data_IF_418023430161
#
_entry.id   IF_418023430161
#
_cell.length_a   1.000
_cell.length_b   1.000
_cell.length_c   1.000
_cell.angle_alpha   90.00
_cell.angle_beta   90.00
_cell.angle_gamma   90.00
#
_symmetry.space_group_name_H-M   'P 1'
#
loop_
_entity.id
_entity.type
_entity.pdbx_description
1 polymer ?
#
# COMPACT_ATOMS: atom_id res chain seq x y z
N UNK A 1 95.94 -11.37 -50.47
CA UNK A 1 95.12 -11.59 -51.66
C UNK A 1 93.74 -11.46 -51.55
N UNK A 2 92.69 -10.83 -51.25
CA UNK A 2 91.49 -10.36 -51.49
C UNK A 2 90.65 -10.06 -49.62
N UNK A 3 90.60 -9.00 -49.77
CA UNK A 3 89.70 -8.47 -48.84
C UNK A 3 88.19 -8.96 -48.95
N UNK A 4 87.37 -9.13 -47.88
CA UNK A 4 85.53 -9.09 -48.17
C UNK A 4 85.29 -7.99 -46.90
N UNK A 5 85.04 -7.17 -47.10
CA UNK A 5 84.47 -6.35 -45.76
C UNK A 5 82.65 -6.96 -45.45
N UNK A 6 82.91 -6.95 -44.41
CA UNK A 6 81.37 -7.39 -44.15
C UNK A 6 80.76 -5.90 -43.60
N UNK A 7 79.37 -5.47 -44.30
CA UNK A 7 79.16 -4.20 -43.70
C UNK A 7 77.69 -4.66 -42.88
N UNK A 8 78.10 -4.52 -41.69
CA UNK A 8 76.95 -5.24 -40.89
C UNK A 8 75.62 -3.66 -40.71
N UNK A 9 74.67 -4.05 -41.21
CA UNK A 9 73.16 -3.38 -41.04
C UNK A 9 72.20 -3.46 -40.07
N UNK A 10 72.35 -2.45 -38.78
CA UNK A 10 72.06 -2.12 -37.70
C UNK A 10 70.39 -1.53 -37.53
N UNK A 11 69.49 -2.57 -37.84
CA UNK A 11 68.07 -2.73 -37.78
C UNK A 11 67.78 -2.20 -36.40
N UNK A 12 67.26 -0.83 -36.62
CA UNK A 12 66.81 -0.13 -34.76
C UNK A 12 64.90 -0.70 -35.07
N UNK A 13 64.80 -1.51 -34.22
CA UNK A 13 63.61 -1.87 -34.26
C UNK A 13 62.40 -0.90 -33.35
N UNK A 14 62.18 -0.29 -33.52
CA UNK A 14 61.29 0.82 -32.85
C UNK A 14 60.16 -0.34 -31.87
N UNK A 15 60.18 -0.16 -30.78
CA UNK A 15 58.65 -0.69 -29.84
C UNK A 15 58.16 -0.08 -29.76
N UNK A 16 57.00 0.83 -30.39
CA UNK A 16 55.88 1.04 -30.26
C UNK A 16 55.10 0.12 -28.68
N UNK A 17 55.30 1.02 -27.43
CA UNK A 17 54.56 0.72 -26.42
C UNK A 17 53.33 1.11 -26.53
N UNK A 18 52.16 0.99 -27.10
CA UNK A 18 50.80 1.17 -26.74
C UNK A 18 50.45 0.83 -25.08
N UNK A 19 50.52 1.77 -24.19
CA UNK A 19 50.01 1.79 -23.10
C UNK A 19 48.57 2.24 -23.21
N UNK A 20 47.51 0.85 -23.20
CA UNK A 20 46.55 1.15 -23.44
C UNK A 20 46.13 1.82 -21.97
N UNK A 21 45.49 2.47 -21.75
CA UNK A 21 45.12 2.84 -20.47
C UNK A 21 43.63 2.23 -19.98
N UNK A 22 43.83 0.89 -19.77
CA UNK A 22 42.58 0.59 -18.98
C UNK A 22 42.44 1.82 -18.00
N UNK A 23 41.97 2.51 -17.74
CA UNK A 23 40.94 2.55 -17.01
C UNK A 23 39.80 1.61 -16.48
N UNK A 24 39.94 1.55 -14.95
CA UNK A 24 38.88 0.50 -14.60
C UNK A 24 37.01 0.78 -15.28
N UNK A 25 36.44 0.33 -15.91
CA UNK A 25 35.04 1.03 -16.21
C UNK A 25 34.25 0.57 -14.74
N UNK A 26 34.66 0.04 -14.07
CA UNK A 26 34.22 0.00 -12.09
C UNK A 26 33.83 1.13 -11.80
N UNK A 27 35.44 2.17 -12.27
CA UNK A 27 35.44 3.39 -11.63
C UNK A 27 34.64 4.41 -11.92
N UNK A 28 34.22 4.30 -13.02
CA UNK A 28 33.17 5.58 -13.32
C UNK A 28 31.77 5.02 -13.16
N UNK A 29 31.44 3.69 -13.28
CA UNK A 29 30.24 3.11 -12.50
C UNK A 29 29.68 3.27 -11.44
N UNK A 30 30.94 3.53 -10.25
CA UNK A 30 31.24 3.75 -8.55
C UNK A 30 30.79 5.31 -8.39
N UNK A 31 31.43 6.14 -9.62
CA UNK A 31 30.93 7.31 -8.95
C UNK A 31 30.05 7.83 -9.69
N UNK A 32 29.06 7.25 -10.34
CA UNK A 32 27.24 7.54 -10.71
C UNK A 32 26.70 6.85 -9.65
N UNK A 33 26.61 5.98 -9.45
CA UNK A 33 26.15 5.51 -8.66
C UNK A 33 26.39 5.83 -7.28
N UNK A 34 27.71 6.69 -6.66
CA UNK A 34 27.47 7.26 -5.12
C UNK A 34 26.58 8.70 -5.50
N UNK A 35 26.81 9.05 -6.79
CA UNK A 35 25.76 10.35 -7.12
C UNK A 35 24.32 10.06 -7.06
N UNK A 36 23.89 9.09 -7.54
CA UNK A 36 22.29 9.13 -7.84
C UNK A 36 21.95 8.35 -6.00
N UNK A 37 22.73 8.05 -5.41
CA UNK A 37 22.23 7.83 -3.83
C UNK A 37 22.12 8.95 -2.95
N UNK A 38 23.19 9.79 -3.29
CA UNK A 38 23.25 11.38 -2.89
C UNK A 38 21.90 12.07 -3.34
N UNK A 39 21.76 12.27 -4.60
CA UNK A 39 20.74 12.50 -4.90
C UNK A 39 18.97 12.38 -4.16
N UNK A 40 18.90 10.85 -3.74
CA UNK A 40 17.58 10.51 -3.28
C UNK A 40 17.63 10.98 -2.26
N UNK A 41 18.66 12.20 -1.23
CA UNK A 41 18.74 13.08 0.14
C UNK A 41 17.37 13.69 -0.41
N UNK A 42 17.54 14.18 -1.76
CA UNK A 42 16.86 15.88 -2.20
C UNK A 42 15.45 15.40 -2.07
N UNK A 43 15.30 14.44 -2.21
CA UNK A 43 13.71 14.16 -2.21
C UNK A 43 12.98 13.00 -0.88
N UNK A 44 13.77 12.94 -0.39
CA UNK A 44 13.20 12.03 0.44
C UNK A 44 12.82 12.64 2.04
N UNK A 45 11.97 12.34 2.23
CA UNK A 45 11.28 12.75 3.60
C UNK A 45 11.25 11.59 4.68
N UNK A 46 11.35 12.29 5.99
CA UNK A 46 10.92 11.54 7.38
C UNK A 46 9.35 11.85 7.48
N UNK A 47 8.76 10.82 8.03
CA UNK A 47 7.41 10.84 8.44
C UNK A 47 6.91 10.30 9.61
N UNK A 48 6.28 11.12 10.23
CA UNK A 48 5.73 11.18 11.38
C UNK A 48 4.22 10.96 11.48
N UNK A 49 3.43 9.79 12.50
CA UNK A 49 2.03 9.60 12.26
C UNK A 49 1.74 9.38 13.55
N UNK A 50 0.61 10.14 13.99
CA UNK A 50 0.16 9.38 15.33
C UNK A 50 -1.31 8.90 15.08
N UNK A 51 -1.87 7.85 15.52
CA UNK A 51 -3.05 7.53 15.74
C UNK A 51 -3.54 7.07 16.66
N UNK A 52 -4.93 7.52 16.69
CA UNK A 52 -5.76 7.98 18.32
C UNK A 52 -6.78 6.73 18.24
N UNK A 53 -7.52 6.52 17.00
CA UNK A 53 -8.97 5.98 16.67
C UNK A 53 -8.51 4.86 15.88
N UNK A 54 -7.48 4.01 15.86
CA UNK A 54 -7.42 3.01 15.31
C UNK A 54 -8.25 1.79 14.53
N UNK A 55 -8.26 2.04 13.11
CA UNK A 55 -9.24 1.42 12.51
C UNK A 55 -8.73 -0.42 12.54
N UNK A 56 -9.07 -1.12 11.69
CA UNK A 56 -9.34 -2.57 11.93
C UNK A 56 -7.94 -3.15 11.40
N UNK A 57 -6.90 -3.45 12.42
CA UNK A 57 -5.97 -4.08 11.95
C UNK A 57 -4.73 -2.79 11.83
N UNK A 58 -4.76 -1.71 12.40
CA UNK A 58 -3.84 -0.40 12.91
C UNK A 58 -4.28 -0.80 14.14
N UNK A 59 -3.10 -0.28 15.02
CA UNK A 59 -2.84 0.01 16.64
C UNK A 59 -3.06 1.54 16.54
N UNK A 60 -3.37 2.00 17.95
CA UNK A 60 -3.04 2.96 18.47
C UNK A 60 -1.80 3.38 19.23
N UNK A 61 -0.98 4.99 18.58
CA UNK A 61 0.20 5.01 18.75
C UNK A 61 0.70 5.91 18.13
N UNK A 62 2.45 6.31 18.07
CA UNK A 62 2.88 6.85 17.05
C UNK A 62 3.86 6.27 16.10
N UNK A 63 4.04 6.25 14.74
CA UNK A 63 4.94 5.86 14.42
C UNK A 63 6.03 6.70 13.79
N UNK A 64 6.66 6.24 12.87
CA UNK A 64 8.07 6.73 12.23
C UNK A 64 8.00 5.81 10.73
N UNK A 65 8.57 6.75 10.04
CA UNK A 65 8.83 6.13 8.58
C UNK A 65 9.34 7.16 7.29
N UNK A 66 9.77 6.68 6.60
CA UNK A 66 10.16 7.98 5.41
C UNK A 66 9.19 7.71 4.49
N UNK A 67 9.21 8.78 3.14
CA UNK A 67 8.34 9.15 2.10
C UNK A 67 9.14 9.25 1.00
N UNK A 68 8.82 9.63 0.00
CA UNK A 68 9.54 10.53 -1.03
C UNK A 68 8.66 11.14 -2.43
N UNK A 69 9.15 12.45 -2.65
CA UNK A 69 8.59 13.54 -3.30
C UNK A 69 8.35 12.91 -4.76
N UNK A 70 7.05 12.88 -4.71
CA UNK A 70 6.25 12.23 -6.30
C UNK A 70 6.07 13.03 -7.35
N UNK A 71 5.67 14.42 -6.42
CA UNK A 71 5.07 15.45 -7.31
C UNK A 71 5.20 17.03 -6.82
N UNK A 72 5.80 17.30 -7.01
CA UNK A 72 6.47 18.98 -6.37
C UNK A 72 5.54 19.86 -6.44
N UNK A 73 5.16 20.31 -7.69
CA UNK A 73 3.92 21.81 -7.78
C UNK A 73 2.94 20.85 -6.68
N UNK A 74 2.54 19.54 -6.67
CA UNK A 74 0.86 19.28 -5.46
C UNK A 74 1.70 19.35 -4.33
N UNK A 75 2.55 18.75 -4.02
CA UNK A 75 3.28 18.17 -2.42
C UNK A 75 3.40 17.22 -2.49
N UNK A 76 2.90 16.40 -3.66
CA UNK A 76 2.59 14.66 -3.18
C UNK A 76 4.11 13.76 -2.34
N UNK A 77 3.39 13.53 -1.93
CA UNK A 77 4.92 12.11 -1.09
C UNK A 77 3.93 11.35 -1.05
N UNK A 78 5.00 10.19 -1.92
CA UNK A 78 4.45 8.66 -1.53
C UNK A 78 5.45 8.02 -0.54
N UNK A 79 4.20 7.16 0.19
CA UNK A 79 4.88 6.11 1.79
C UNK A 79 4.03 5.04 2.07
N UNK A 80 3.85 3.93 2.72
CA UNK A 80 3.42 2.78 3.05
C UNK A 80 1.99 3.33 3.67
N UNK A 81 0.87 2.46 3.40
CA UNK A 81 0.33 2.44 4.32
C UNK A 81 -0.02 2.17 5.51
N UNK A 82 1.09 1.10 6.17
CA UNK A 82 1.10 1.25 7.37
C UNK A 82 1.87 2.07 8.46
N UNK A 83 2.66 3.20 7.72
CA UNK A 83 3.05 4.45 7.79
C UNK A 83 2.06 5.66 8.47
N UNK A 84 1.67 5.89 7.20
CA UNK A 84 0.65 6.94 7.07
C UNK A 84 -0.90 6.26 8.01
N UNK A 85 -1.38 5.12 8.41
CA UNK A 85 -2.55 4.65 8.71
C UNK A 85 -3.26 5.16 8.22
N UNK A 86 -4.59 4.24 8.40
CA UNK A 86 -6.00 4.53 7.38
C UNK A 86 -6.94 5.84 7.71
N UNK A 87 -6.39 6.08 9.28
CA UNK A 87 -7.35 7.26 10.18
C UNK A 87 -6.15 7.93 10.99
N UNK A 88 -5.41 8.60 10.39
CA UNK A 88 -4.13 9.33 11.17
C UNK A 88 -5.15 10.80 12.14
N UNK A 89 -4.66 10.78 13.48
CA UNK A 89 -5.09 12.06 14.27
C UNK A 89 -4.22 12.87 13.67
N UNK A 90 -3.05 12.72 13.08
CA UNK A 90 -1.82 13.62 12.85
C UNK A 90 -0.62 12.63 11.48
N UNK A 91 -0.40 13.32 10.70
CA UNK A 91 0.74 13.28 9.89
C UNK A 91 1.44 14.36 9.99
N UNK A 92 2.84 13.93 9.99
CA UNK A 92 4.00 15.30 10.11
C UNK A 92 5.20 15.00 9.29
N UNK A 93 5.60 15.58 8.06
CA UNK A 93 6.97 15.32 7.51
C UNK A 93 7.70 16.30 7.36
N UNK A 94 8.88 15.82 7.33
CA UNK A 94 10.58 16.87 7.07
C UNK A 94 11.05 16.09 6.20
N UNK A 95 11.75 17.43 5.11
CA UNK A 95 13.00 17.40 4.37
C UNK A 95 13.85 17.43 5.52
N UNK A 96 14.69 17.19 4.52
CA UNK A 96 16.38 17.37 5.45
C UNK A 96 16.62 18.72 5.35
N UNK A 97 17.40 18.56 6.77
CA UNK A 97 17.41 19.74 7.38
C UNK A 97 16.28 20.74 7.80
N UNK A 98 14.98 20.52 7.58
CA UNK A 98 14.22 21.17 7.84
C UNK A 98 13.15 20.50 9.29
N UNK A 99 11.91 21.79 9.65
CA UNK A 99 11.93 21.01 10.52
C UNK A 99 10.39 20.33 10.35
N UNK A 100 9.70 19.55 11.38
CA UNK A 100 8.52 18.95 10.36
C UNK A 100 7.55 19.77 10.43
N UNK A 101 6.34 19.16 9.61
CA UNK A 101 5.09 20.31 9.05
C UNK A 101 4.43 19.21 8.69
N UNK A 102 2.86 19.77 9.21
CA UNK A 102 1.61 18.65 8.89
C UNK A 102 1.47 18.11 7.01
N UNK A 103 1.09 17.32 7.59
CA UNK A 103 0.61 16.50 6.20
C UNK A 103 -0.78 16.67 6.11
N UNK A 104 -1.37 15.80 4.89
CA UNK A 104 -2.52 15.35 4.79
C UNK A 104 -2.32 14.09 4.30
N UNK A 105 -3.38 13.10 4.50
CA UNK A 105 -3.58 11.80 3.93
C UNK A 105 -4.27 11.82 2.29
N UNK A 106 -3.93 12.03 1.45
CA UNK A 106 -4.74 12.44 -0.05
C UNK A 106 -5.49 10.71 -0.51
N UNK A 107 -4.59 9.71 0.00
CA UNK A 107 -5.08 8.03 -0.74
C UNK A 107 -4.69 6.95 0.34
N UNK A 108 -4.48 6.41 0.70
CA UNK A 108 -4.43 4.86 1.18
C UNK A 108 -4.73 3.59 0.08
N UNK A 109 -4.18 2.61 -0.12
CA UNK A 109 -4.40 1.55 -0.45
C UNK A 109 -3.51 0.27 0.41
N UNK A 110 -4.34 -0.19 1.27
CA UNK A 110 -3.72 -1.05 1.71
C UNK A 110 -3.72 -2.70 0.99
N UNK A 111 -4.34 -2.56 0.30
CA UNK A 111 -3.90 -3.87 -1.04
C UNK A 111 -2.19 -3.46 -1.33
N UNK A 112 -1.86 -2.72 -1.89
CA UNK A 112 -0.51 -2.33 -1.94
C UNK A 112 0.24 -1.96 -1.13
N UNK A 113 0.33 -1.65 0.19
CA UNK A 113 0.42 -0.86 1.16
C UNK A 113 1.40 0.29 1.03
N UNK A 114 0.58 0.61 0.27
CA UNK A 114 0.79 2.39 -0.22
C UNK A 114 -0.04 3.25 0.51
N UNK A 115 0.53 4.51 0.52
CA UNK A 115 -0.03 5.76 0.61
C UNK A 115 0.75 6.97 -0.42
N UNK A 116 -0.29 8.07 0.13
CA UNK A 116 0.06 9.34 -0.81
C UNK A 116 -0.75 10.41 0.54
N UNK A 117 0.65 10.70 0.76
CA UNK A 117 0.46 11.85 1.47
C UNK A 117 0.40 13.49 0.98
N UNK A 118 0.07 14.55 1.19
CA UNK A 118 -0.05 15.81 0.55
C UNK A 118 0.64 16.96 1.70
N UNK A 119 1.19 18.02 1.38
CA UNK A 119 2.00 18.87 1.91
C UNK A 119 1.56 20.23 1.18
N UNK A 120 1.41 21.57 1.44
CA UNK A 120 0.72 22.73 0.45
C UNK A 120 2.43 23.05 0.13
N UNK A 121 2.25 23.67 -1.45
CA UNK A 121 3.16 23.76 -2.75
C UNK A 121 4.69 24.58 -1.78
N UNK A 122 3.95 25.81 -0.90
CA UNK A 122 4.46 26.53 -0.99
C UNK A 122 5.23 26.27 0.65
N UNK A 123 5.13 24.88 1.00
CA UNK A 123 6.01 23.97 2.20
C UNK A 123 7.22 23.01 1.10
N UNK A 124 7.12 22.95 0.44
CA UNK A 124 7.88 22.18 -0.58
C UNK A 124 9.42 23.01 -0.89
N UNK A 125 10.46 22.40 -0.44
CA UNK A 125 11.89 23.43 -0.38
C UNK A 125 12.08 23.77 -2.04
N UNK A 126 12.40 24.90 -2.27
CA UNK A 126 12.88 25.50 -3.37
C UNK A 126 14.08 24.47 -4.18
N UNK A 127 13.71 24.16 -5.26
CA UNK A 127 14.99 23.08 -5.82
C UNK A 127 14.56 21.50 -5.09
N UNK A 128 13.79 21.29 -4.22
CA UNK A 128 13.32 20.00 -4.03
C UNK A 128 13.34 19.24 -5.48
N UNK A 129 13.92 18.14 -5.61
CA UNK A 129 13.69 17.33 -7.03
C UNK A 129 12.40 16.18 -6.41
N UNK A 130 11.55 15.87 -7.75
CA UNK A 130 10.79 14.89 -7.78
C UNK A 130 11.57 13.56 -7.82
N UNK A 131 11.62 12.41 -7.26
CA UNK A 131 11.67 11.35 -7.08
C UNK A 131 11.44 10.62 -9.21
N UNK A 132 12.38 10.56 -9.70
CA UNK A 132 12.38 9.78 -11.08
C UNK A 132 12.12 8.26 -10.81
N UNK A 133 10.66 7.68 -11.41
CA UNK A 133 10.20 6.70 -11.09
C UNK A 133 10.26 5.33 -12.93
N UNK A 134 10.86 4.68 -12.22
CA UNK A 134 11.16 3.15 -13.51
C UNK A 134 9.47 2.58 -13.47
N UNK A 135 8.58 3.27 -14.40
CA UNK A 135 7.10 2.88 -14.09
C UNK A 135 6.95 1.65 -15.70
N UNK A 136 7.84 1.72 -16.44
CA UNK A 136 7.53 0.53 -17.54
C UNK A 136 8.20 -0.76 -17.59
N UNK A 137 9.13 -0.90 -16.53
CA UNK A 137 9.65 -1.94 -16.38
C UNK A 137 9.99 -2.24 -14.52
N UNK A 138 9.48 -4.07 -14.43
CA UNK A 138 10.14 -4.39 -13.68
C UNK A 138 11.73 -4.55 -13.41
N UNK A 139 12.26 -4.35 -11.76
CA UNK A 139 13.58 -4.73 -11.66
C UNK A 139 14.41 -5.79 -11.95
N UNK A 140 15.46 -5.32 -12.74
CA UNK A 140 15.81 -7.05 -13.28
C UNK A 140 16.70 -7.82 -11.72
N UNK A 141 16.06 -8.87 -11.50
CA UNK A 141 16.50 -10.05 -10.55
C UNK A 141 18.28 -9.69 -11.06
N UNK A 142 19.17 -9.76 -9.42
CA UNK A 142 20.42 -9.44 -9.40
C UNK A 142 21.10 -8.03 -9.67
N UNK A 143 20.23 -6.87 -10.29
CA UNK A 143 20.19 -5.83 -10.36
C UNK A 143 20.43 -4.90 -8.79
N UNK A 144 21.74 -4.19 -8.62
CA UNK A 144 22.16 -3.59 -7.40
C UNK A 144 21.09 -2.42 -7.29
N UNK A 145 20.38 -2.33 -5.74
CA UNK A 145 19.49 -0.91 -5.32
C UNK A 145 19.93 -0.39 -4.10
N UNK A 146 19.90 0.53 -3.66
CA UNK A 146 20.15 1.32 -2.78
C UNK A 146 18.56 1.52 -1.73
N UNK A 147 17.95 1.21 -0.44
CA UNK A 147 17.24 0.98 0.39
C UNK A 147 17.28 2.54 1.00
N UNK A 148 16.46 3.72 0.83
CA UNK A 148 16.38 4.62 1.53
C UNK A 148 15.80 4.80 2.52
N UNK A 149 16.13 5.86 3.94
CA UNK A 149 15.33 6.00 4.86
C UNK A 149 16.34 6.50 6.03
N UNK A 150 15.31 5.78 7.09
CA UNK A 150 15.63 6.88 8.09
C UNK A 150 15.89 5.73 9.57
N UNK A 151 16.58 4.63 9.36
CA UNK A 151 16.55 3.61 10.09
C UNK A 151 17.31 3.87 11.79
N UNK A 152 16.72 3.26 12.91
CA UNK A 152 16.94 3.84 13.98
C UNK A 152 17.31 5.61 14.67
N UNK A 153 15.96 6.07 13.57
CA UNK A 153 16.47 7.55 14.47
C UNK A 153 17.34 8.42 13.75
N UNK A 154 18.34 7.00 12.96
CA UNK A 154 19.09 8.02 11.64
C UNK A 154 19.42 8.22 10.57
N UNK A 155 19.42 9.49 10.25
CA UNK A 155 19.03 10.66 9.42
C UNK A 155 19.70 10.20 8.35
N UNK A 156 18.91 9.45 6.68
CA UNK A 156 19.03 9.27 5.44
C UNK A 156 20.02 8.86 5.26
N UNK A 157 19.63 7.32 6.00
CA UNK A 157 20.71 6.31 5.53
C UNK A 157 20.35 5.51 4.48
N UNK A 158 21.29 4.93 3.96
CA UNK A 158 20.96 4.36 3.15
C UNK A 158 21.58 3.12 2.85
N UNK A 159 21.07 1.51 2.47
CA UNK A 159 21.50 0.52 2.62
C UNK A 159 21.75 0.25 1.06
N UNK A 160 22.67 -0.83 0.81
CA UNK A 160 22.44 -1.55 -0.48
C UNK A 160 22.62 -2.85 -0.20
N UNK A 161 21.96 -3.46 -1.76
CA UNK A 161 22.04 -5.06 -1.76
C UNK A 161 21.91 -5.09 -3.72
N UNK A 162 20.76 -5.99 -3.80
CA UNK A 162 20.34 -6.50 -5.07
C UNK A 162 18.68 -6.84 -5.17
N UNK A 163 18.46 -6.79 -6.02
CA UNK A 163 16.71 -7.24 -6.02
C UNK A 163 16.46 -8.95 -6.35
N UNK A 164 16.63 -9.50 -4.84
CA UNK A 164 16.95 -10.82 -5.07
C UNK A 164 15.63 -11.52 -5.36
N UNK A 165 14.47 -10.94 -6.42
CA UNK A 165 13.50 -11.71 -6.58
C UNK A 165 12.44 -11.10 -6.85
N UNK A 166 11.52 -11.39 -7.78
CA UNK A 166 10.00 -11.23 -7.50
C UNK A 166 8.96 -12.18 -7.20
N UNK A 167 8.80 -11.41 -5.93
CA UNK A 167 8.09 -12.95 -4.89
C UNK A 167 6.02 -12.34 -5.42
N UNK A 168 5.48 -13.15 -5.56
CA UNK A 168 4.04 -13.20 -5.60
C UNK A 168 3.42 -13.92 -4.32
N UNK A 169 2.79 -13.07 -3.16
CA UNK A 169 2.11 -13.26 -2.03
C UNK A 169 1.26 -12.65 -1.35
N UNK A 170 0.19 -13.05 -0.52
CA UNK A 170 -0.71 -12.37 -0.35
C UNK A 170 -1.71 -11.53 -1.27
N UNK A 171 -1.79 -12.61 -2.92
CA UNK A 171 -2.40 -11.83 -3.51
C UNK A 171 -1.56 -10.82 -4.65
N UNK A 172 -0.52 -10.01 -3.78
CA UNK A 172 0.39 -8.97 -4.60
C UNK A 172 1.55 -9.44 -5.04
N UNK A 173 2.14 -8.82 -5.79
CA UNK A 173 3.92 -8.69 -6.07
C UNK A 173 4.88 -7.66 -5.00
N UNK A 174 5.77 -8.48 -4.74
CA UNK A 174 6.41 -7.67 -4.17
C UNK A 174 7.90 -7.69 -4.71
N UNK A 175 8.90 -6.86 -4.70
CA UNK A 175 10.22 -6.80 -5.23
C UNK A 175 10.69 -7.56 -4.18
N UNK A 176 11.42 -8.85 -3.93
CA UNK A 176 12.68 -8.80 -2.85
C UNK A 176 14.08 -8.38 -3.09
N UNK A 177 14.61 -7.72 -1.78
CA UNK A 177 15.74 -7.49 -1.52
C UNK A 177 16.37 -7.96 -0.42
N UNK A 178 18.23 -8.33 -0.61
CA UNK A 178 18.97 -8.31 0.31
C UNK A 178 19.68 -7.14 0.83
N UNK A 179 18.99 -5.92 0.37
CA UNK A 179 19.67 -4.54 1.43
C UNK A 179 18.99 -4.40 2.09
N UNK A 180 19.55 -4.31 3.33
CA UNK A 180 18.76 -4.20 4.86
C UNK A 180 17.31 -3.30 4.85
N UNK A 181 16.39 -3.92 4.94
CA UNK A 181 15.14 -2.81 5.26
C UNK A 181 14.67 -2.86 6.69
N UNK A 182 14.75 -1.91 7.30
CA UNK A 182 14.55 -1.87 9.30
C UNK A 182 13.51 -0.76 9.31
N UNK A 183 12.98 -0.71 10.55
CA UNK A 183 12.15 0.34 11.19
C UNK A 183 12.74 1.79 10.64
N UNK A 184 12.11 2.48 10.20
CA UNK A 184 12.51 3.86 9.39
C UNK A 184 12.70 3.71 7.89
N UNK A 185 12.73 3.01 7.32
CA UNK A 185 13.24 3.30 5.67
C UNK A 185 11.54 2.26 5.17
N UNK A 186 10.82 2.22 5.70
CA UNK A 186 9.17 1.78 5.99
C UNK A 186 8.58 3.35 4.36
N UNK A 187 8.56 3.23 3.50
CA UNK A 187 7.77 4.07 2.93
C UNK A 187 8.79 5.30 2.06
N UNK A 188 10.38 4.74 2.47
CA UNK A 188 11.36 5.31 1.57
C UNK A 188 11.34 4.58 0.32
N UNK A 189 12.13 5.32 -0.65
CA UNK A 189 12.24 4.76 -1.94
C UNK A 189 13.65 3.47 -2.16
N UNK A 190 13.09 2.44 -2.57
CA UNK A 190 13.97 1.57 -3.32
C UNK A 190 14.98 1.75 -4.73
N UNK A 191 15.78 2.14 -4.82
CA UNK A 191 16.60 2.78 -6.19
C UNK A 191 17.51 1.93 -6.59
N UNK A 192 16.80 2.03 -7.98
CA UNK A 192 17.90 1.28 -8.70
C UNK A 192 19.67 1.82 -9.05
N UNK A 193 20.76 1.10 -8.88
CA UNK A 193 22.00 2.12 -8.36
C UNK A 193 22.32 2.14 -9.99
N UNK A 194 21.79 1.21 -10.96
CA UNK A 194 22.35 1.93 -12.52
C UNK A 194 21.47 3.09 -13.00
N UNK A 195 20.37 2.83 -12.76
CA UNK A 195 19.32 4.42 -13.54
C UNK A 195 19.39 5.43 -12.64
N UNK A 196 19.34 5.42 -11.26
CA UNK A 196 19.02 6.33 -9.95
C UNK A 196 17.81 6.31 -9.90
N UNK A 197 16.63 5.48 -10.49
CA UNK A 197 15.49 5.36 -11.18
C UNK A 197 15.08 4.61 -9.48
N UNK A 198 13.69 5.19 -8.95
CA UNK A 198 12.97 4.70 -8.27
C UNK A 198 12.22 2.84 -8.51
N UNK A 199 12.56 1.60 -8.07
CA UNK A 199 12.32 0.86 -8.34
C UNK A 199 10.96 0.51 -7.52
N UNK A 200 11.06 0.93 -6.66
CA UNK A 200 10.15 0.09 -4.97
C UNK A 200 10.20 0.90 -4.11
N UNK A 201 8.85 0.71 -3.39
CA UNK A 201 8.81 1.64 -2.03
C UNK A 201 8.92 0.35 -0.59
N UNK A 202 10.58 0.69 0.07
CA UNK A 202 10.49 -0.26 1.02
C UNK A 202 9.45 -0.46 1.70
N UNK A 203 9.37 -1.95 2.21
CA UNK A 203 7.78 -2.06 2.93
C UNK A 203 7.71 -2.99 4.33
N UNK A 204 8.97 -4.23 4.37
CA UNK A 204 8.73 -4.51 5.12
C UNK A 204 10.06 -6.03 5.05
N UNK A 205 10.51 -6.39 6.54
CA UNK A 205 11.48 -7.11 6.63
C UNK A 205 10.66 -8.58 7.49
N UNK A 206 11.01 -9.98 7.04
CA UNK A 206 11.09 -10.71 7.59
C UNK A 206 11.66 -10.36 9.59
N UNK A 207 11.12 -10.87 10.51
CA UNK A 207 11.76 -11.00 11.41
C UNK A 207 12.92 -11.22 12.18
N UNK A 208 13.83 -10.71 12.59
CA UNK A 208 15.24 -10.85 12.46
C UNK A 208 15.43 -12.70 13.12
N UNK A 209 14.57 -12.81 13.93
CA UNK A 209 14.65 -14.33 14.72
C UNK A 209 14.63 -15.57 13.43
N UNK A 210 13.85 -15.00 12.50
CA UNK A 210 13.46 -15.94 11.03
C UNK A 210 14.67 -16.46 9.93
N UNK A 211 14.80 -15.26 9.28
CA UNK A 211 15.56 -14.72 8.23
C UNK A 211 16.44 -13.46 8.20
N UNK A 212 17.65 -13.40 7.86
CA UNK A 212 18.56 -12.18 7.58
C UNK A 212 18.05 -12.35 6.03
N UNK A 213 17.93 -10.88 5.67
CA UNK A 213 18.73 -10.28 4.61
C UNK A 213 16.87 -10.31 3.39
N UNK A 214 16.31 -11.07 3.94
CA UNK A 214 14.83 -10.98 3.55
C UNK A 214 13.81 -9.40 3.87
N UNK A 215 14.28 -8.54 3.00
CA UNK A 215 13.75 -7.34 2.51
C UNK A 215 12.09 -7.32 1.71
N UNK A 216 11.15 -6.31 1.66
CA UNK A 216 10.47 -6.69 0.71
C UNK A 216 10.02 -4.79 0.41
N UNK A 217 9.95 -4.70 -0.91
CA UNK A 217 9.29 -3.26 -1.24
C UNK A 217 8.30 -3.63 -2.52
N UNK A 218 7.23 -2.31 -2.07
CA UNK A 218 6.13 -2.53 -3.24
C UNK A 218 6.70 -2.01 -4.57
N UNK A 219 6.01 -2.70 -5.44
CA UNK A 219 6.51 -2.08 -7.56
C UNK A 219 6.47 -1.38 -7.87
N UNK A 220 7.34 -0.32 -7.93
CA UNK A 220 6.71 0.49 -8.44
C UNK A 220 6.09 0.95 -9.82
N UNK A 221 5.98 -0.12 -10.59
CA UNK A 221 5.25 -0.31 -11.67
C UNK A 221 3.54 0.09 -10.97
N UNK A 222 3.49 -0.35 -9.97
CA UNK A 222 1.74 -0.80 -9.93
C UNK A 222 1.45 0.70 -9.27
N UNK A 223 2.58 1.30 -8.27
CA UNK A 223 2.40 2.70 -7.60
C UNK A 223 2.28 3.95 -8.88
N UNK A 224 3.15 3.72 -9.65
CA UNK A 224 2.92 4.48 -11.37
C UNK A 224 1.22 4.83 -11.71
N UNK A 225 0.98 3.68 -11.81
CA UNK A 225 -0.74 3.49 -11.87
C UNK A 225 -1.39 4.13 -10.95
N UNK A 226 -1.50 4.30 -9.70
CA UNK A 226 -2.04 5.06 -8.89
C UNK A 226 -1.91 6.25 -8.92
N UNK A 227 -0.77 6.90 -9.03
CA UNK A 227 -0.14 8.18 -8.99
C UNK A 227 -0.70 8.63 -10.43
N UNK A 228 -0.92 7.96 -11.43
CA UNK A 228 -1.41 8.25 -12.75
C UNK A 228 -2.91 8.92 -12.41
N UNK A 229 -3.72 7.60 -12.09
CA UNK A 229 -5.21 7.78 -11.67
C UNK A 229 -5.67 9.43 -11.07
N UNK A 230 -4.46 9.24 -9.83
CA UNK A 230 -4.83 10.15 -8.69
C UNK A 230 -4.78 12.01 -9.57
N UNK A 231 -3.49 12.37 -9.99
CA UNK A 231 -3.51 13.09 -10.91
C UNK A 231 -4.29 13.97 -12.11
N UNK A 232 -4.82 12.42 -12.80
CA UNK A 232 -6.11 12.67 -13.41
C UNK A 232 -7.32 12.70 -12.88
N UNK A 233 -7.55 12.95 -11.49
CA UNK A 233 -9.13 13.30 -10.46
C UNK A 233 -9.15 11.76 -10.48
N UNK A 234 -8.82 11.11 -10.99
CA UNK A 234 -9.52 9.34 -10.85
C UNK A 234 -9.04 8.59 -9.54
N UNK A 235 -10.50 7.96 -9.14
CA UNK A 235 -10.24 6.85 -8.34
C UNK A 235 -9.44 5.52 -7.92
N UNK A 236 -8.45 5.64 -7.72
CA UNK A 236 -7.55 4.54 -7.92
C UNK A 236 -7.33 3.12 -6.93
N UNK A 237 -8.19 3.63 -6.16
CA UNK A 237 -8.63 2.06 -5.18
C UNK A 237 -8.71 1.08 -5.80
N UNK A 238 -8.78 0.00 -5.59
CA UNK A 238 -8.56 -1.26 -5.79
C UNK A 238 -10.16 -1.82 -5.99
N UNK A 239 -10.37 -2.48 -7.55
CA UNK A 239 -11.42 -3.03 -7.87
C UNK A 239 -12.58 -3.80 -6.72
N UNK A 240 -14.05 -3.88 -6.55
CA UNK A 240 -14.62 -4.90 -6.42
C UNK A 240 -14.35 -6.67 -7.42
N UNK A 241 -14.11 -7.85 -6.65
CA UNK A 241 -14.32 -9.16 -7.15
C UNK A 241 -15.15 -9.82 -6.77
N UNK A 242 -15.88 -9.93 -7.81
CA UNK A 242 -17.06 -10.76 -7.27
C UNK A 242 -17.05 -12.19 -7.67
N UNK A 243 -15.68 -13.06 -7.70
CA UNK A 243 -15.36 -13.84 -7.42
C UNK A 243 -13.81 -14.43 -7.01
N UNK A 244 -13.75 -15.45 -6.65
CA UNK A 244 -12.67 -15.81 -5.77
C UNK A 244 -11.95 -16.62 -6.96
N UNK A 245 -10.18 -17.09 -6.95
CA UNK A 245 -9.27 -17.37 -7.94
C UNK A 245 -8.84 -18.86 -7.27
N UNK A 246 -8.76 -19.78 -8.16
CA UNK A 246 -8.11 -20.99 -7.93
C UNK A 246 -6.85 -20.75 -7.33
N UNK A 247 -5.80 -21.50 -6.15
CA UNK A 247 -4.27 -21.06 -5.83
C UNK A 247 -3.55 -22.07 -5.86
N UNK A 248 -4.02 -23.20 -6.17
CA UNK A 248 -2.99 -24.97 -6.15
C UNK A 248 -1.62 -24.62 -7.29
N UNK A 249 -0.73 -25.03 -6.78
CA UNK A 249 0.15 -25.09 -7.76
C UNK A 249 0.37 -25.55 -9.00
N UNK A 250 -1.29 -26.21 -9.34
CA UNK A 250 -1.56 -26.68 -10.85
C UNK A 250 -2.25 -25.54 -11.37
N UNK A 251 -2.46 -24.72 -11.18
CA UNK A 251 -3.18 -23.45 -11.80
C UNK A 251 -2.09 -22.01 -12.02
N UNK A 252 -0.87 -22.48 -11.78
CA UNK A 252 0.16 -21.42 -11.29
C UNK A 252 0.18 -20.69 -12.65
N UNK A 253 0.03 -19.25 -12.50
CA UNK A 253 0.41 -18.51 -13.55
C UNK A 253 -1.18 -18.74 -14.77
N UNK A 254 -1.77 -19.19 -13.97
CA UNK A 254 -3.39 -18.72 -14.56
C UNK A 254 -4.40 -18.29 -13.63
N UNK A 255 -5.40 -17.63 -14.07
CA UNK A 255 -6.16 -16.85 -13.11
C UNK A 255 -7.54 -17.49 -13.44
N UNK A 256 -7.80 -18.69 -12.98
CA UNK A 256 -9.15 -19.52 -13.00
C UNK A 256 -9.94 -19.14 -12.13
N UNK A 257 -11.23 -19.01 -12.27
CA UNK A 257 -12.55 -18.57 -11.37
C UNK A 257 -12.99 -20.07 -10.41
N UNK A 258 -12.88 -19.80 -9.34
CA UNK A 258 -13.23 -20.95 -8.35
C UNK A 258 -14.50 -20.93 -7.88
N UNK A 259 -15.04 -19.31 -7.23
CA UNK A 259 -16.45 -19.36 -7.05
C UNK A 259 -16.84 -18.02 -7.16
N UNK A 260 -18.06 -17.53 -7.05
CA UNK A 260 -18.61 -16.42 -6.90
C UNK A 260 -19.44 -15.98 -6.12
N UNK A 261 -18.87 -14.97 -5.27
CA UNK A 261 -19.81 -14.40 -4.15
C UNK A 261 -20.64 -13.38 -4.18
N UNK A 262 -21.66 -13.87 -3.28
CA UNK A 262 -23.00 -12.94 -3.17
C UNK A 262 -22.99 -11.70 -2.41
N UNK A 263 -24.40 -11.15 -2.53
CA UNK A 263 -24.04 -9.78 -1.95
C UNK A 263 -23.00 -8.60 -1.92
N UNK A 264 -22.10 -8.92 -2.81
CA UNK A 264 -21.15 -7.58 -3.92
C UNK A 264 -22.46 -7.12 -4.15
N UNK A 265 -21.90 -5.61 -4.70
CA UNK A 265 -22.14 -4.71 -5.08
C UNK A 265 -22.00 -5.09 -6.82
N UNK A 266 -21.52 -5.95 -7.38
CA UNK A 266 -21.66 -6.36 -8.91
C UNK A 266 -21.05 -7.47 -8.81
N UNK A 267 -21.46 -8.14 -10.12
CA UNK A 267 -21.80 -9.85 -10.40
C UNK A 267 -21.10 -9.65 -11.36
N UNK A 268 -20.41 -10.79 -12.04
CA UNK A 268 -19.58 -10.79 -13.00
C UNK A 268 -20.82 -12.28 -13.66
N UNK A 269 -20.88 -12.58 -14.90
CA UNK A 269 -21.74 -13.99 -15.57
C UNK A 269 -20.33 -14.67 -15.87
N UNK A 270 -19.46 -14.86 -15.21
CA UNK A 270 -18.04 -16.19 -14.89
C UNK A 270 -18.59 -17.47 -14.12
N UNK A 271 -18.08 -18.34 -14.44
CA UNK A 271 -18.00 -19.60 -13.73
C UNK A 271 -17.38 -20.06 -13.65
N UNK A 272 -17.37 -21.22 -12.35
CA UNK A 272 -16.24 -21.79 -12.12
C UNK A 272 -15.67 -22.71 -13.21
N UNK A 273 -14.13 -22.36 -13.34
CA UNK A 273 -13.19 -23.22 -13.65
C UNK A 273 -13.22 -22.15 -15.56
N UNK A 274 -13.61 -20.87 -15.42
CA UNK A 274 -13.39 -19.65 -16.30
C UNK A 274 -12.15 -19.52 -16.46
N UNK A 275 -11.08 -19.14 -17.01
CA UNK A 275 -9.74 -19.03 -16.87
C UNK A 275 -9.81 -17.46 -17.56
N UNK A 276 -9.29 -16.09 -16.93
CA UNK A 276 -9.66 -14.86 -17.27
C UNK A 276 -7.77 -14.74 -18.20
N UNK A 277 -8.08 -14.34 -18.95
CA UNK A 277 -6.91 -14.05 -20.32
C UNK A 277 -6.12 -12.51 -20.36
N UNK A 278 -7.33 -11.75 -20.52
CA UNK A 278 -6.85 -9.96 -20.64
C UNK A 278 -8.12 -9.55 -20.87
N UNK A 279 -8.01 -8.15 -20.40
CA UNK A 279 -8.71 -6.92 -21.09
C UNK A 279 -9.10 -7.26 -22.88
N UNK A 280 -10.03 -7.01 -23.52
CA UNK A 280 -10.01 -6.72 -24.83
C UNK A 280 -9.47 -5.34 -24.79
N UNK A 281 -9.44 -4.31 -24.26
CA UNK A 281 -8.91 -3.51 -25.02
C UNK A 281 -7.38 -3.05 -24.68
N UNK A 282 -6.74 -3.74 -23.63
CA UNK A 282 -5.32 -4.09 -23.72
C UNK A 282 -4.90 -5.70 -23.68
N UNK A 283 -5.07 -6.64 -24.99
CA UNK A 283 -4.61 -7.98 -25.17
C UNK A 283 -3.48 -8.69 -24.91
N UNK A 284 -2.68 -7.73 -24.80
CA UNK A 284 -1.27 -7.76 -24.17
C UNK A 284 -0.75 -8.12 -23.02
N UNK A 285 -1.76 -7.25 -21.71
CA UNK A 285 -1.26 -7.54 -20.75
C UNK A 285 -2.06 -8.81 -20.60
N UNK A 286 -1.76 -9.53 -20.35
CA UNK A 286 -1.99 -10.93 -19.68
C UNK A 286 -1.83 -10.96 -17.98
N UNK A 287 -3.21 -11.82 -17.71
CA UNK A 287 -4.18 -11.75 -16.48
C UNK A 287 -3.24 -13.55 -15.74
N UNK A 288 -2.25 -13.14 -15.18
CA UNK A 288 -1.26 -14.33 -14.44
C UNK A 288 -2.00 -15.17 -13.59
N UNK A 289 -2.60 -13.86 -12.59
CA UNK A 289 -2.87 -13.61 -11.15
C UNK A 289 -3.92 -12.60 -10.92
N UNK A 290 -4.54 -12.70 -9.44
CA UNK A 290 -5.57 -11.41 -9.04
C UNK A 290 -4.82 -9.80 -8.92
N UNK A 291 -3.24 -10.12 -9.06
CA UNK A 291 -2.76 -8.91 -9.23
C UNK A 291 -2.75 -8.06 -10.24
N UNK A 292 -2.31 -9.05 -11.42
CA UNK A 292 -2.77 -8.35 -12.77
C UNK A 292 -3.94 -8.05 -13.11
N UNK A 293 -5.17 -8.49 -12.60
CA UNK A 293 -6.27 -8.19 -12.77
C UNK A 293 -6.45 -7.19 -11.88
N UNK A 294 -6.48 -6.94 -11.00
CA UNK A 294 -6.44 -5.66 -9.90
C UNK A 294 -6.24 -4.66 -10.71
N UNK A 295 -4.62 -4.76 -10.89
CA UNK A 295 -4.27 -3.70 -11.46
C UNK A 295 -4.62 -2.95 -12.86
N UNK A 296 -5.24 -3.96 -13.65
CA UNK A 296 -5.56 -3.55 -14.95
C UNK A 296 -7.25 -2.76 -14.86
N UNK A 297 -7.92 -3.05 -13.72
CA UNK A 297 -9.06 -2.76 -13.77
C UNK A 297 -9.21 -1.76 -12.58
N UNK A 298 -7.64 -1.01 -12.43
CA UNK A 298 -7.95 0.24 -11.48
C UNK A 298 -8.32 1.60 -12.39
N UNK A 299 -9.35 2.37 -11.72
CA UNK A 299 -9.70 3.44 -12.60
C UNK A 299 -10.64 2.96 -13.61
N UNK A 300 -11.15 1.81 -13.65
CA UNK A 300 -12.23 1.72 -14.97
C UNK A 300 -13.23 1.21 -14.02
N UNK A 301 -14.57 1.70 -14.32
CA UNK A 301 -15.93 1.99 -14.15
C UNK A 301 -16.62 1.30 -15.29
N UNK A 302 -18.07 0.60 -15.26
CA UNK A 302 -19.17 0.23 -15.93
C UNK A 302 -18.62 -1.54 -16.81
N UNK A 303 -19.22 -1.13 -17.80
CA UNK A 303 -19.01 -2.57 -18.44
C UNK A 303 -17.44 -2.56 -19.36
N UNK A 304 -16.96 -3.86 -19.18
CA UNK A 304 -15.44 -4.01 -19.49
C UNK A 304 -15.89 -5.54 -20.28
N UNK A 305 -14.86 -5.32 -21.36
CA UNK A 305 -15.11 -6.67 -22.23
C UNK A 305 -13.49 -7.41 -21.51
N UNK A 306 -13.83 -8.52 -21.52
CA UNK A 306 -12.52 -9.51 -21.10
C UNK A 306 -12.79 -10.82 -21.79
N UNK A 307 -11.31 -11.01 -22.41
CA UNK A 307 -10.95 -12.40 -22.93
C UNK A 307 -11.08 -13.55 -21.90
N UNK A 308 -11.60 -14.43 -22.44
CA UNK A 308 -11.90 -15.60 -21.24
C UNK A 308 -11.68 -16.87 -21.96
N UNK A 309 -11.19 -17.92 -21.18
CA UNK A 309 -11.45 -19.46 -21.99
C UNK A 309 -11.98 -20.25 -21.07
N UNK A 310 -13.69 -20.45 -21.41
CA UNK A 310 -14.17 -21.75 -20.62
C UNK A 310 -14.62 -22.55 -21.22
N UNK A 311 -14.23 -24.11 -20.64
CA UNK A 311 -14.04 -25.51 -21.65
C UNK A 311 -13.41 -25.29 -22.91
N UNK A 312 -11.89 -24.92 -22.55
CA UNK A 312 -10.99 -24.66 -23.61
C UNK A 312 -11.59 -23.76 -25.00
N UNK A 313 -12.23 -22.97 -25.26
CA UNK A 313 -12.75 -22.01 -25.69
C UNK A 313 -12.55 -20.66 -25.42
N UNK A 314 -12.42 -19.96 -26.29
CA UNK A 314 -11.84 -18.38 -26.04
C UNK A 314 -13.14 -17.81 -26.53
N UNK A 315 -13.17 -16.92 -25.29
CA UNK A 315 -15.06 -16.29 -25.59
C UNK A 315 -14.42 -15.06 -25.08
N UNK A 316 -15.43 -13.48 -25.54
CA UNK A 316 -15.29 -12.67 -25.11
C UNK A 316 -16.90 -11.78 -23.74
N UNK A 317 -16.60 -11.57 -22.67
CA UNK A 317 -17.01 -11.73 -21.93
C UNK A 317 -17.56 -10.12 -21.40
N UNK A 318 -18.88 -9.55 -21.29
CA UNK A 318 -18.71 -8.20 -20.43
C UNK A 318 -18.64 -8.55 -19.37
N UNK A 319 -17.80 -8.07 -17.96
CA UNK A 319 -17.93 -7.93 -16.70
C UNK A 319 -18.09 -6.12 -16.12
N UNK A 320 -19.07 -6.02 -14.98
CA UNK A 320 -19.51 -4.82 -14.53
C UNK A 320 -17.79 -4.68 -13.72
N UNK A 321 -16.60 -3.42 -13.95
CA UNK A 321 -16.16 -2.75 -12.99
C UNK A 321 -16.06 -1.76 -12.34
N UNK A 322 -16.36 -1.62 -10.82
CA UNK A 322 -17.14 -1.51 -10.28
C UNK A 322 -15.52 -0.67 -8.54
N UNK A 323 -14.79 0.14 -9.01
CA UNK A 323 -13.78 0.75 -8.19
C UNK A 323 -14.57 0.70 -6.24
N UNK A 324 -13.56 0.61 -5.41
CA UNK A 324 -13.96 0.61 -4.26
C UNK A 324 -13.94 1.93 -3.83
N UNK A 325 -15.22 2.33 -2.59
CA UNK A 325 -14.74 3.83 -2.11
C UNK A 325 -13.33 3.95 -1.38
N UNK A 326 -12.92 4.83 -1.63
CA UNK A 326 -11.97 5.69 -1.42
C UNK A 326 -11.47 5.71 0.42
N UNK A 327 -10.54 5.07 0.55
CA UNK A 327 -10.87 4.86 2.79
C UNK A 327 -10.35 6.12 2.95
N UNK A 328 -10.02 7.25 2.55
CA UNK A 328 -9.87 8.59 2.98
C UNK A 328 -11.06 8.84 3.38
N UNK A 329 -12.28 8.35 2.82
CA UNK A 329 -14.21 9.04 3.23
C UNK A 329 -14.26 8.09 3.68
N UNK A 330 -13.45 7.49 4.19
CA UNK A 330 -14.43 6.40 5.67
C UNK A 330 -14.96 7.49 6.84
N UNK A 331 -15.99 7.35 7.41
CA UNK A 331 -16.39 7.69 8.84
C UNK A 331 -16.73 7.23 9.48
N UNK A 332 -16.27 6.76 11.00
CA UNK A 332 -16.15 6.02 11.79
C UNK A 332 -16.89 6.82 13.35
N UNK A 333 -17.36 6.47 13.77
CA UNK A 333 -18.07 6.44 15.40
C UNK A 333 -17.23 6.16 16.54
N UNK A 334 -16.74 7.26 17.37
CA UNK A 334 -15.56 6.69 18.74
C UNK A 334 -16.70 7.12 20.00
N UNK A 335 -17.35 5.61 21.06
CA UNK A 335 -17.96 5.78 22.37
C UNK A 335 -17.59 5.17 23.10
N UNK A 336 -17.40 5.34 24.47
CA UNK A 336 -16.98 4.46 25.56
C UNK A 336 -15.80 3.45 25.22
N UNK A 337 -14.65 4.15 24.16
CA UNK A 337 -13.81 2.98 24.04
C UNK A 337 -13.87 2.19 22.75
N UNK A 338 -14.90 2.12 22.35
CA UNK A 338 -15.61 1.42 21.10
C UNK A 338 -15.02 2.41 19.53
N UNK A 339 -14.37 2.03 18.68
CA UNK A 339 -14.54 2.67 17.42
C UNK A 339 -15.37 1.68 16.58
N UNK A 340 -16.47 2.31 15.71
CA UNK A 340 -17.46 1.50 14.91
C UNK A 340 -17.50 2.25 14.11
N UNK A 341 -17.76 1.08 12.64
CA UNK A 341 -18.26 2.49 11.23
C UNK A 341 -18.48 0.57 10.50
N UNK A 342 -18.43 1.39 8.90
CA UNK A 342 -18.55 0.46 8.35
C UNK A 342 -17.11 0.05 7.96
N UNK A 343 -17.59 -1.94 7.69
CA UNK A 343 -16.27 -2.40 7.58
C UNK A 343 -15.84 -1.64 6.54
N UNK A 344 -14.60 -2.16 6.22
CA UNK A 344 -13.36 -1.28 5.02
C UNK A 344 -12.60 -2.73 5.19
N UNK A 345 -13.40 -3.66 4.19
CA UNK A 345 -12.58 -5.42 4.38
C UNK A 345 -11.09 -4.67 3.60
N UNK A 346 -10.33 -5.70 3.89
CA UNK A 346 -9.32 -5.93 4.07
C UNK A 346 -9.11 -6.94 1.95
N UNK A 347 -9.85 -7.83 2.25
CA UNK A 347 -10.28 -8.62 1.25
C UNK A 347 -11.43 -8.56 0.32
N UNK A 348 -11.46 -8.36 -0.68
CA UNK A 348 -12.70 -8.09 -2.06
C UNK A 348 -13.24 -8.99 -1.60
N UNK A 349 -13.26 -9.65 -0.89
CA UNK A 349 -14.22 -10.53 -0.75
C UNK A 349 -15.49 -10.84 0.14
N UNK A 350 -15.31 -10.02 1.14
CA UNK A 350 -16.49 -10.05 2.52
C UNK A 350 -17.23 -8.98 2.57
N UNK A 351 -18.69 -8.67 1.47
CA UNK A 351 -19.36 -7.62 1.38
C UNK A 351 -20.22 -7.88 2.68
N UNK A 352 -20.04 -7.11 3.47
CA UNK A 352 -21.56 -6.22 4.10
C UNK A 352 -23.18 -6.35 3.85
N UNK A 353 -23.84 -7.26 3.46
CA UNK A 353 -24.63 -7.27 2.24
C UNK A 353 -25.98 -6.09 3.39
N UNK A 354 -25.96 -6.72 4.38
CA UNK A 354 -27.23 -5.64 5.16
C UNK A 354 -26.62 -3.80 5.78
N UNK A 355 -25.13 -3.47 5.29
CA UNK A 355 -24.77 -2.17 5.95
C UNK A 355 -24.97 -2.11 7.34
N UNK A 356 -25.16 -3.32 7.85
CA UNK A 356 -24.38 -3.42 9.31
C UNK A 356 -23.08 -2.46 10.10
N UNK A 357 -23.41 -2.49 11.23
CA UNK A 357 -22.18 -1.46 11.53
C UNK A 357 -21.17 -2.67 12.20
N UNK A 358 -19.94 -1.92 12.14
CA UNK A 358 -19.03 -3.02 12.40
C UNK A 358 -18.03 -2.63 13.88
N UNK A 359 -17.49 -3.36 14.72
CA UNK A 359 -16.76 -2.42 16.16
C UNK A 359 -15.56 -3.12 15.29
N UNK A 360 -14.61 -1.86 15.12
CA UNK A 360 -13.65 -2.07 14.26
C UNK A 360 -12.01 -2.09 15.74
N UNK A 361 -12.58 -1.58 16.28
CA UNK A 361 -11.43 -1.20 17.76
C UNK A 361 -11.99 -1.15 19.38
N UNK A 362 -11.76 -2.07 19.84
CA UNK A 362 -12.48 -1.81 21.52
C UNK A 362 -10.89 -1.26 22.05
N UNK A 363 -10.59 0.06 22.84
CA UNK A 363 -9.88 0.81 23.76
C UNK A 363 -9.30 -0.24 24.79
N UNK A 364 -8.10 -0.45 25.08
CA UNK A 364 -7.80 -1.13 26.67
C UNK A 364 -8.29 -0.19 27.79
N UNK A 365 -8.73 -1.14 28.77
CA UNK A 365 -9.13 -0.22 29.94
C UNK A 365 -10.64 0.43 29.51
N UNK A 366 -10.93 0.57 28.78
CA UNK A 366 -12.15 1.40 28.38
C UNK A 366 -13.91 0.48 28.59
N UNK A 367 -15.09 1.00 28.76
CA UNK A 367 -15.97 0.92 29.42
C UNK A 367 -16.41 -0.19 28.26
N UNK A 368 -16.10 -0.85 26.92
CA UNK A 368 -16.30 -1.75 26.21
C UNK A 368 -15.45 -2.75 26.86
N UNK A 369 -14.06 -2.67 26.86
CA UNK A 369 -13.02 -3.84 27.04
C UNK A 369 -13.91 -4.27 28.76
N UNK A 370 -14.37 -3.60 29.63
CA UNK A 370 -14.76 -3.90 30.61
C UNK A 370 -15.64 -4.57 30.87
N UNK A 371 -16.54 -4.28 29.60
CA UNK A 371 -18.16 -4.96 29.61
C UNK A 371 -17.67 -5.67 29.05
N UNK A 372 -16.59 -6.21 28.32
CA UNK A 372 -16.54 -7.63 27.62
C UNK A 372 -17.15 -7.33 25.76
N UNK A 373 -17.10 -6.29 25.07
CA UNK A 373 -17.21 -6.28 24.14
C UNK A 373 -16.70 -6.91 23.10
N UNK A 374 -16.67 -7.82 21.91
CA UNK A 374 -15.75 -8.29 21.14
C UNK A 374 -15.27 -7.45 19.92
N UNK A 375 -14.23 -6.96 20.00
CA UNK A 375 -13.46 -6.03 18.89
C UNK A 375 -13.94 -7.20 17.51
N UNK A 376 -14.19 -6.76 16.30
CA UNK A 376 -13.97 -7.40 15.10
C UNK A 376 -15.48 -8.42 15.22
N UNK A 377 -16.72 -7.78 15.90
CA UNK A 377 -18.32 -8.56 15.84
C UNK A 377 -18.81 -6.95 15.55
N UNK A 378 -20.37 -7.20 14.60
CA UNK A 378 -21.06 -6.44 13.90
C UNK A 378 -22.03 -5.80 15.62
N UNK A 379 -22.10 -4.75 15.05
CA UNK A 379 -23.06 -4.09 16.22
C UNK A 379 -24.61 -4.22 15.83
N UNK A 380 -25.55 -5.00 16.34
CA UNK A 380 -26.77 -5.31 15.75
C UNK A 380 -27.84 -4.67 15.93
N UNK A 381 -27.92 -4.44 17.35
CA UNK A 381 -28.63 -3.21 17.73
C UNK A 381 -28.48 -2.45 18.93
N UNK A 382 -28.83 -1.85 19.25
CA UNK A 382 -28.53 -0.27 20.07
C UNK A 382 -30.35 -0.35 20.51
N UNK A 383 -30.19 -0.47 21.94
CA UNK A 383 -31.61 -0.39 22.27
C UNK A 383 -33.03 -0.91 22.00
N UNK A 384 -32.45 -2.23 20.92
CA UNK A 384 -33.60 -2.91 19.75
C UNK A 384 -33.15 -2.52 19.10
N UNK A 385 -32.78 -1.13 18.52
CA UNK A 385 -32.73 -0.42 17.13
C UNK A 385 -32.07 -1.43 16.42
N UNK A 386 -31.70 -1.56 15.33
CA UNK A 386 -31.12 -2.17 13.84
C UNK A 386 -31.05 -1.00 13.49
N UNK A 387 -29.64 0.04 13.76
CA UNK A 387 -29.32 1.45 13.34
C UNK A 387 -28.39 1.24 12.24
N UNK A 388 -28.71 1.36 10.85
CA UNK A 388 -27.74 0.87 10.05
C UNK A 388 -27.43 2.15 9.45
N UNK A 389 -25.97 2.58 9.27
CA UNK A 389 -25.26 3.87 9.14
C UNK A 389 -24.93 4.12 10.15
N UNK A 390 -23.50 5.46 10.25
CA UNK A 390 -23.04 6.08 11.12
C UNK A 390 -23.80 6.72 11.95
N UNK A 391 -24.17 7.99 10.93
CA UNK A 391 -25.51 8.96 11.14
C UNK A 391 -26.69 8.60 11.76
N UNK A 392 -26.86 7.73 11.69
CA UNK A 392 -28.19 7.11 12.52
C UNK A 392 -27.83 6.44 14.01
N UNK A 393 -26.55 6.09 13.81
CA UNK A 393 -26.10 5.30 15.32
C UNK A 393 -25.76 6.35 16.10
N UNK A 394 -25.26 7.70 15.47
CA UNK A 394 -24.72 8.82 15.88
C UNK A 394 -25.62 9.58 16.33
N UNK A 395 -26.84 9.98 15.73
CA UNK A 395 -27.89 10.51 16.06
C UNK A 395 -28.52 10.09 17.63
N UNK A 396 -28.57 8.57 17.72
CA UNK A 396 -29.11 8.15 18.73
C UNK A 396 -28.54 8.02 19.87
N UNK A 397 -26.88 7.80 19.80
CA UNK A 397 -26.14 7.98 21.26
C UNK A 397 -25.87 9.40 21.35
N UNK A 398 -26.03 10.40 20.38
CA UNK A 398 -25.86 12.04 21.06
C UNK A 398 -27.35 11.91 22.32
N UNK A 399 -28.53 11.34 21.84
CA UNK A 399 -29.58 11.76 22.21
C UNK A 399 -29.45 10.85 24.03
N UNK A 400 -28.99 9.77 23.89
CA UNK A 400 -28.50 8.79 25.39
C UNK A 400 -27.68 9.80 25.88
N UNK A 401 -26.21 10.19 25.51
CA UNK A 401 -25.28 11.23 25.92
C UNK A 401 -25.83 12.47 26.31
N UNK A 402 -26.52 13.00 25.70
CA UNK A 402 -27.38 14.40 26.48
C UNK A 402 -27.89 14.12 27.84
N UNK A 403 -29.20 13.14 27.17
CA UNK A 403 -29.77 12.39 28.63
C UNK A 403 -29.19 11.71 29.75
N UNK A 404 -27.70 11.18 29.62
CA UNK A 404 -27.26 10.27 30.76
C UNK A 404 -27.40 9.26 31.21
N UNK A 405 -28.24 8.80 29.93
CA UNK A 405 -28.95 6.90 30.03
C UNK A 405 -28.02 6.62 29.11
N UNK A 406 -27.81 5.18 29.97
CA UNK A 406 -27.04 4.26 28.97
C UNK A 406 -27.73 3.86 28.31
N UNK A 407 -27.42 3.06 27.70
CA UNK A 407 -27.90 1.77 26.25
C UNK A 407 -27.64 0.66 26.20
N UNK A 408 -28.69 -0.04 25.67
CA UNK A 408 -28.08 -1.76 25.85
C UNK A 408 -27.88 -1.83 24.18
N UNK A 409 -26.60 -2.96 24.39
CA UNK A 409 -25.56 -2.71 22.66
C UNK A 409 -25.85 -4.36 22.99
N UNK A 410 -26.48 -4.93 21.42
CA UNK A 410 -26.10 -6.45 21.07
C UNK A 410 -25.34 -6.33 20.01
N UNK A 411 -24.44 -7.33 19.99
CA UNK A 411 -23.52 -7.62 19.16
C UNK A 411 -23.62 -8.87 18.47
N UNK A 412 -23.17 -9.43 17.10
CA UNK A 412 -23.44 -10.52 16.52
C UNK A 412 -21.56 -10.66 16.18
N UNK A 413 -21.09 -11.87 16.68
CA UNK A 413 -19.98 -12.54 15.95
C UNK A 413 -20.13 -12.51 14.62
N UNK A 414 -18.47 -12.84 13.81
CA UNK A 414 -18.33 -12.86 12.51
C UNK A 414 -18.50 -14.44 12.73
N UNK A 415 -19.43 -14.57 10.97
CA UNK A 415 -19.82 -15.75 10.71
C UNK A 415 -18.48 -16.34 10.16
N UNK A 416 -17.82 -17.17 10.54
CA UNK A 416 -16.55 -18.26 9.94
C UNK A 416 -17.77 -19.03 9.73
N UNK A 417 -17.72 -19.66 8.12
CA UNK A 417 -18.41 -21.02 7.60
C UNK A 417 -18.62 -22.03 8.44
N UNK A 418 -18.08 -22.08 9.97
CA UNK A 418 -18.21 -23.71 10.12
C UNK A 418 -18.24 -22.81 12.30
N UNK A 419 -18.61 -21.25 12.32
CA UNK A 419 -19.16 -21.24 13.51
C UNK A 419 -20.55 -20.73 13.96
N UNK A 420 -21.08 -21.03 14.80
CA UNK A 420 -22.38 -20.19 15.04
C UNK A 420 -22.18 -18.89 15.71
N UNK A 421 -22.85 -17.78 15.09
CA UNK A 421 -22.75 -16.81 15.57
C UNK A 421 -23.47 -16.53 16.98
N UNK A 422 -22.64 -16.29 17.50
CA UNK A 422 -22.95 -16.02 19.28
C UNK A 422 -23.33 -14.54 19.25
N UNK A 423 -24.19 -14.19 19.62
CA UNK A 423 -25.25 -13.19 20.37
C UNK A 423 -24.47 -12.85 21.75
N UNK A 424 -23.99 -11.12 21.86
CA UNK A 424 -23.88 -11.01 23.17
C UNK A 424 -24.54 -9.64 23.96
N UNK A 425 -25.78 -9.78 24.62
CA UNK A 425 -25.83 -8.53 25.30
C UNK A 425 -25.16 -8.02 26.31
N UNK A 426 -25.38 -6.69 26.15
CA UNK A 426 -24.51 -5.75 26.71
C UNK A 426 -25.75 -4.93 27.11
N UNK A 427 -26.01 -5.11 28.55
CA UNK A 427 -27.04 -3.92 29.02
C UNK A 427 -26.14 -2.65 29.90
N UNK A 428 -27.02 -1.74 30.24
CA UNK A 428 -26.36 -0.30 30.81
C UNK A 428 -24.53 -0.04 30.41
N UNK A 429 -24.63 0.07 29.06
CA UNK A 429 -23.22 1.08 28.22
C UNK A 429 -23.98 2.21 28.71
N UNK A 430 -22.89 3.17 29.62
CA UNK A 430 -22.66 4.16 29.70
C UNK A 430 -22.24 4.88 27.83
N UNK A 431 -22.87 5.84 27.44
CA UNK A 431 -22.20 6.42 26.16
C UNK A 431 -21.19 7.93 27.20
N UNK A 432 -20.15 7.82 26.85
CA UNK A 432 -19.11 8.92 27.03
C UNK A 432 -18.35 8.99 25.52
N UNK A 433 -17.34 10.23 25.93
CA UNK A 433 -17.31 10.76 24.95
C UNK A 433 -16.78 10.39 23.02
N UNK A 434 -18.78 10.73 23.12
CA UNK A 434 -19.23 10.27 21.38
C UNK A 434 -18.69 11.31 20.35
N UNK A 435 -17.82 10.80 19.73
CA UNK A 435 -17.19 11.94 18.44
C UNK A 435 -17.81 11.27 17.28
N UNK A 436 -17.57 11.81 16.07
CA UNK A 436 -17.25 11.34 14.74
C UNK A 436 -15.72 11.17 14.27
N UNK A 437 -15.11 10.17 13.59
CA UNK A 437 -13.75 9.56 13.70
C UNK A 437 -13.34 9.49 11.96
N UNK A 438 -12.62 9.79 11.38
CA UNK A 438 -12.04 9.91 10.09
C UNK A 438 -11.01 10.67 9.41
N UNK A 439 -9.88 10.62 8.57
CA UNK A 439 -8.64 10.93 8.04
C UNK A 439 -8.95 12.57 8.06
N UNK A 440 -9.88 12.43 7.89
CA UNK A 440 -10.06 14.46 7.20
C UNK A 440 -11.11 15.28 8.02
N UNK A 441 -11.72 14.49 9.54
CA UNK A 441 -12.60 15.20 10.41
C UNK A 441 -11.63 15.46 11.73
N UNK A 442 -11.87 16.79 12.10
CA UNK A 442 -11.38 17.59 13.04
C UNK A 442 -11.40 16.31 13.93
N UNK A 443 -10.88 16.72 15.58
CA UNK A 443 -10.76 16.12 16.45
C UNK A 443 -12.23 16.44 17.21
N UNK A 444 -12.87 17.32 17.02
CA UNK A 444 -13.99 17.93 17.89
C UNK A 444 -14.95 17.73 17.17
N UNK A 445 -14.87 16.56 15.94
CA UNK A 445 -16.35 16.77 14.76
C UNK A 445 -17.19 15.84 16.09
N UNK A 446 -18.25 16.77 16.30
CA UNK A 446 -19.51 16.52 16.78
C UNK A 446 -21.04 15.28 15.89
N UNK A 447 -21.34 14.63 16.82
CA UNK A 447 -22.71 14.37 16.09
C UNK A 447 -23.88 15.21 16.05
N UNK A 448 -24.04 15.75 14.76
CA UNK A 448 -24.86 16.37 15.04
C UNK A 448 -26.32 15.72 14.57
N UNK A 449 -27.27 16.52 15.63
CA UNK A 449 -28.49 16.05 15.42
C UNK A 449 -28.87 16.34 14.74
#
# INVERSE_FOLDING_TARGET
MKNQSIVASATLSLLLVVLWSFAPADAAESRSSISYLAEAEGYTVKIRTRVKYPPMGDNEGSYSGAGFLIDADKGWIATNAHVSSRNPESIEIAFKGQSFLDAKLLFVDRYLDLAVVEVPRSKVPAGAKEAELKCDEWPEVGGKVGAYGHPLSLDFSVTTGIVSGLRYRHNRYWVQTDAAINSGNSGGPLISIKSGKVVGINSMAYSKLSSEGLGFAVPIVYACRIFKLLREGLNPSAPYLPVAFATSDEVRDKLIVATNYQGLPVKWALEPGDQLLSLVSDPNTKFKNQADLIHALRGLEGEIAVNIKRKEKLKTLNITALVRPRMIDWVGLHFSGLVVGKELLRDANLSNPNDEIFILDVASASVGSVLGIPAYSYLHTVDGLSLKGVQKLCSHLSQAEKQDRKVKIVTRGRIWEYMSASKYNLDNVKVENLRLVGPHLKEDAACEG
#
